data_IF_025609365606
#
_entry.id   IF_025609365606
#
_cell.length_a   1.000
_cell.length_b   1.000
_cell.length_c   1.000
_cell.angle_alpha   90.00
_cell.angle_beta   90.00
_cell.angle_gamma   90.00
#
_symmetry.space_group_name_H-M   'P 1'
#
loop_
_entity.id
_entity.type
_entity.pdbx_description
1 polymer ?
#
# COMPACT_ATOMS: atom_id res chain seq x y z
N UNK A 1 -14.69 3.15 -1.90
CA UNK A 1 -14.10 2.15 -2.64
C UNK A 1 -13.16 1.41 -1.89
N UNK A 2 -13.66 -0.32 -2.14
CA UNK A 2 -13.00 -1.37 -1.83
C UNK A 2 -12.02 -1.82 -2.77
N UNK A 3 -10.97 -2.19 -2.21
CA UNK A 3 -9.44 -3.16 -3.00
C UNK A 3 -9.04 -4.42 -2.14
N UNK A 4 -9.56 -5.26 -2.99
CA UNK A 4 -8.99 -6.09 -2.05
C UNK A 4 -7.92 -7.21 -2.92
N UNK A 5 -6.34 -7.81 -2.35
CA UNK A 5 -6.01 -8.48 -3.33
C UNK A 5 -5.89 -9.88 -3.04
N UNK A 6 -6.03 -10.62 -3.45
CA UNK A 6 -6.39 -12.53 -3.48
C UNK A 6 -4.58 -12.81 -3.42
N UNK A 7 -4.04 -13.25 -2.30
CA UNK A 7 -3.40 -14.03 -2.95
C UNK A 7 -2.72 -15.39 -1.90
N UNK A 8 -1.92 -16.07 -2.02
CA UNK A 8 -1.58 -17.49 -1.88
C UNK A 8 -1.42 -17.16 -0.05
N UNK A 9 -1.39 -16.11 0.33
CA UNK A 9 -0.35 -15.93 1.72
C UNK A 9 -0.35 -14.48 1.68
N UNK A 10 -1.49 -13.35 2.31
CA UNK A 10 -1.49 -12.34 2.66
C UNK A 10 -0.74 -12.02 3.93
N UNK A 11 -0.27 -12.70 4.80
CA UNK A 11 0.81 -12.31 6.04
C UNK A 11 1.70 -12.08 5.11
N UNK A 12 2.57 -13.22 4.19
CA UNK A 12 3.54 -13.18 3.17
C UNK A 12 3.66 -11.51 2.79
N UNK A 13 2.42 -11.63 1.68
CA UNK A 13 2.39 -10.50 0.95
C UNK A 13 2.43 -9.15 1.87
N UNK A 14 2.06 -9.06 2.82
CA UNK A 14 2.24 -7.83 3.40
C UNK A 14 3.21 -7.94 3.74
N UNK A 15 3.88 -8.76 4.55
CA UNK A 15 5.63 -8.56 4.97
C UNK A 15 6.45 -8.21 4.15
N UNK A 16 6.31 -8.81 3.30
CA UNK A 16 7.01 -8.53 1.87
C UNK A 16 7.02 -7.20 1.27
N UNK A 17 5.89 -6.44 0.99
CA UNK A 17 5.47 -5.75 0.94
C UNK A 17 6.57 -4.63 1.68
N UNK A 18 6.01 -4.16 2.92
CA UNK A 18 6.41 -2.98 3.94
C UNK A 18 8.04 -3.26 3.95
N UNK A 19 8.44 -4.68 3.82
CA UNK A 19 10.05 -4.80 4.17
C UNK A 19 10.44 -4.33 2.76
N UNK A 20 10.64 -4.49 1.74
CA UNK A 20 11.19 -4.42 0.64
C UNK A 20 10.80 -2.83 0.32
N UNK A 21 10.02 -2.05 0.50
CA UNK A 21 9.59 -0.44 0.46
C UNK A 21 10.69 0.41 1.62
N UNK A 22 10.73 -0.77 2.98
CA UNK A 22 11.67 0.12 3.71
C UNK A 22 13.13 -0.06 3.65
N UNK A 23 13.40 -1.26 2.76
CA UNK A 23 15.11 -1.30 2.49
C UNK A 23 15.14 -0.79 0.78
N UNK A 24 13.76 -0.32 -0.04
CA UNK A 24 13.90 0.23 -1.00
C UNK A 24 14.65 -0.39 -1.98
N UNK A 25 14.26 -1.36 -2.03
CA UNK A 25 14.51 -2.82 -3.34
C UNK A 25 13.70 -4.06 -2.97
N UNK A 26 12.75 -4.48 -3.92
CA UNK A 26 12.33 -5.95 -4.10
C UNK A 26 13.27 -6.86 -3.52
N UNK A 27 12.37 -8.39 -4.02
CA UNK A 27 13.12 -9.54 -3.62
C UNK A 27 14.01 -9.54 -4.36
N UNK A 28 13.69 -9.41 -6.20
CA UNK A 28 14.56 -9.47 -6.99
C UNK A 28 15.98 -8.23 -7.29
N UNK A 29 16.21 -7.78 -6.00
CA UNK A 29 17.27 -6.43 -6.49
C UNK A 29 16.59 -5.31 -7.28
N UNK A 30 15.41 -5.27 -7.38
CA UNK A 30 14.91 -3.95 -8.37
C UNK A 30 14.73 -2.85 -7.35
N UNK A 31 15.13 -1.74 -7.57
CA UNK A 31 14.57 -0.54 -6.45
C UNK A 31 13.41 -0.22 -6.67
N UNK A 32 12.74 0.42 -5.56
CA UNK A 32 11.94 0.87 -5.02
C UNK A 32 11.54 2.77 -4.48
N UNK A 33 10.95 3.52 -5.82
CA UNK A 33 11.81 4.43 -5.08
C UNK A 33 10.34 5.34 -4.68
N UNK A 34 9.93 6.21 -4.07
CA UNK A 34 9.12 7.08 -3.99
C UNK A 34 7.72 6.42 -3.11
N UNK A 35 8.27 5.53 -2.58
CA UNK A 35 7.28 5.31 -1.34
C UNK A 35 8.41 4.62 -0.08
N UNK A 36 7.78 5.13 1.27
CA UNK A 36 8.21 5.25 2.46
C UNK A 36 7.25 3.90 3.37
N UNK A 37 8.02 3.72 4.15
CA UNK A 37 7.08 2.90 5.81
C UNK A 37 6.74 4.09 6.54
N UNK A 38 5.35 4.34 7.15
CA UNK A 38 5.26 5.36 8.13
C UNK A 38 5.12 4.73 9.39
N UNK A 39 4.66 5.02 10.49
CA UNK A 39 3.82 4.42 11.61
C UNK A 39 3.07 5.15 12.03
N UNK A 40 1.49 4.65 12.26
CA UNK A 40 0.57 5.21 12.60
C UNK A 40 0.02 4.78 14.06
N UNK A 41 -1.03 5.70 14.13
CA UNK A 41 -1.38 5.59 15.86
C UNK A 41 -2.11 4.78 16.29
N UNK A 42 -2.55 3.27 15.44
CA UNK A 42 -2.74 2.00 15.84
C UNK A 42 -1.49 1.17 15.91
N UNK A 43 -0.43 1.51 15.75
CA UNK A 43 1.22 1.14 15.95
C UNK A 43 1.30 0.64 14.37
N UNK A 44 0.50 0.17 13.28
CA UNK A 44 0.63 -0.77 12.42
C UNK A 44 1.43 0.45 11.20
N UNK A 45 2.46 -0.44 10.81
CA UNK A 45 3.04 0.31 9.66
C UNK A 45 2.19 0.59 8.48
N UNK A 46 2.50 1.72 7.52
CA UNK A 46 1.63 2.21 6.62
C UNK A 46 2.41 2.30 5.14
N UNK A 47 1.92 2.51 4.28
CA UNK A 47 2.75 3.28 2.92
C UNK A 47 2.22 4.53 3.01
N UNK A 48 3.78 5.46 2.66
CA UNK A 48 3.11 6.70 1.88
C UNK A 48 4.21 6.90 0.83
N UNK A 49 3.87 7.88 0.09
CA UNK A 49 4.52 8.86 -0.80
C UNK A 49 5.52 9.65 -0.12
N UNK A 50 6.75 9.42 -0.90
CA UNK A 50 7.78 10.13 -0.27
C UNK A 50 7.82 11.87 -0.48
N UNK A 51 7.30 12.37 -1.54
CA UNK A 51 7.42 13.57 -2.44
C UNK A 51 5.69 13.93 -2.60
N UNK A 52 6.37 15.35 -2.68
CA UNK A 52 5.20 16.48 -3.26
C UNK A 52 3.87 16.31 -2.08
N UNK A 53 2.74 16.90 -2.39
CA UNK A 53 1.64 17.02 -1.80
C UNK A 53 0.96 15.53 -1.50
N UNK A 54 1.69 14.66 -1.91
CA UNK A 54 0.88 13.30 -2.14
C UNK A 54 1.14 12.75 -0.66
N UNK A 55 2.83 13.07 -0.15
CA UNK A 55 3.16 12.88 0.96
C UNK A 55 2.71 13.46 2.20
N UNK A 56 1.96 14.54 2.30
CA UNK A 56 1.23 15.21 3.21
C UNK A 56 -0.35 14.94 3.61
N UNK A 57 -0.32 14.01 2.40
CA UNK A 57 -2.20 14.15 1.97
C UNK A 57 -2.51 13.07 2.96
N UNK A 58 -1.87 11.58 3.18
CA UNK A 58 -1.94 10.36 3.29
C UNK A 58 -1.32 8.91 3.86
N UNK A 59 -2.14 8.15 4.09
CA UNK A 59 -1.26 6.98 3.46
C UNK A 59 -2.17 5.77 3.46
N UNK A 60 -1.49 4.49 3.05
CA UNK A 60 -1.95 3.35 2.75
C UNK A 60 -2.02 2.50 3.55
N UNK A 61 -2.99 1.69 3.99
CA UNK A 61 -2.60 0.38 5.11
C UNK A 61 -3.42 -0.28 4.23
N UNK A 62 -2.66 -1.65 5.22
CA UNK A 62 -2.91 -2.97 4.34
C UNK A 62 -3.01 -4.05 5.34
N UNK A 63 -4.13 -4.08 5.51
CA UNK A 63 -4.94 -5.30 6.74
C UNK A 63 -5.04 -6.50 6.03
N UNK A 64 -4.77 -7.73 6.93
CA UNK A 64 -5.11 -8.73 6.43
C UNK A 64 -6.06 -9.36 7.30
N UNK A 65 -7.22 -10.03 6.06
CA UNK A 65 -9.20 -10.23 6.28
C UNK A 65 -8.77 -11.57 6.86
N UNK A 66 -9.19 -11.71 8.18
CA UNK A 66 -9.45 -12.81 9.21
C UNK A 66 -9.54 -13.99 8.00
N UNK A 67 -9.25 -14.92 8.37
CA UNK A 67 -10.02 -16.18 7.79
C UNK A 67 -9.65 -16.22 6.32
N UNK A 68 -8.70 -15.29 5.36
CA UNK A 68 -9.09 -15.40 3.87
C UNK A 68 -7.51 -15.05 3.82
N UNK A 69 -7.18 -15.46 2.57
CA UNK A 69 -6.18 -15.13 2.05
C UNK A 69 -6.11 -13.71 1.21
N UNK A 70 -6.59 -12.75 1.84
CA UNK A 70 -6.93 -11.19 1.37
C UNK A 70 -6.14 -10.45 2.42
N UNK A 71 -5.26 -9.49 1.58
CA UNK A 71 -5.55 -8.13 1.80
C UNK A 71 -6.40 -7.04 1.53
N UNK A 72 -6.81 -6.46 2.58
CA UNK A 72 -7.67 -5.18 2.06
C UNK A 72 -6.59 -3.58 2.31
N UNK A 73 -6.44 -2.87 1.12
CA UNK A 73 -6.13 -1.89 0.72
C UNK A 73 -6.89 -0.74 0.88
N UNK A 74 -6.48 0.15 1.90
CA UNK A 74 -7.23 1.79 2.16
C UNK A 74 -6.16 2.53 1.99
N UNK A 75 -6.84 3.85 1.56
CA UNK A 75 -6.36 5.27 1.94
C UNK A 75 -6.96 5.81 2.92
N UNK A 76 -5.94 6.08 3.82
CA UNK A 76 -6.05 7.08 4.99
C UNK A 76 -6.00 8.38 4.94
N UNK A 77 -6.17 9.80 5.20
CA UNK A 77 -5.66 11.21 5.63
C UNK A 77 -5.35 11.36 6.73
N UNK A 78 -3.90 12.23 6.21
CA UNK A 78 -3.08 12.14 7.57
C UNK A 78 -4.67 13.50 8.43
N UNK A 79 -4.36 13.61 9.46
CA UNK A 79 -5.30 14.25 10.29
C UNK A 79 -5.04 15.93 10.00
N UNK A 80 -3.74 15.84 9.87
CA UNK A 80 -3.45 17.70 9.29
C UNK A 80 -3.93 17.64 7.49
N UNK A 81 -3.94 16.91 7.01
CA UNK A 81 -4.23 17.54 5.74
C UNK A 81 -5.46 18.18 5.33
N UNK A 82 -5.40 19.19 4.79
CA UNK A 82 -6.40 20.52 4.20
C UNK A 82 -6.68 20.31 2.86
N UNK A 83 -6.23 19.88 1.91
CA UNK A 83 -6.37 19.81 0.43
C UNK A 83 -6.90 18.69 -0.25
N UNK A 84 -8.45 18.20 0.49
CA UNK A 84 -8.77 16.82 0.43
C UNK A 84 -9.70 17.29 -0.99
N UNK A 85 -9.57 16.07 -1.97
CA UNK A 85 -10.21 16.04 -3.32
C UNK A 85 -10.91 14.59 -3.43
N UNK A 86 -11.86 14.67 -3.75
CA UNK A 86 -13.00 13.25 -3.79
C UNK A 86 -12.11 12.04 -5.26
N UNK A 87 -11.17 12.66 -5.58
CA UNK A 87 -10.47 11.74 -6.30
C UNK A 87 -9.08 11.17 -5.97
N UNK A 88 -8.97 11.89 -4.84
CA UNK A 88 -7.22 11.72 -3.59
C UNK A 88 -7.44 9.90 -3.61
N UNK A 89 -8.16 8.71 -3.01
CA UNK A 89 -8.16 7.94 -2.82
C UNK A 89 -7.95 7.28 -4.40
N UNK A 90 -8.18 7.42 -5.30
CA UNK A 90 -8.16 6.61 -6.80
C UNK A 90 -6.95 7.14 -6.97
N UNK A 91 -6.37 7.69 -6.59
CA UNK A 91 -5.18 8.45 -6.99
C UNK A 91 -4.13 7.65 -6.28
N UNK A 92 -4.28 7.44 -5.27
CA UNK A 92 -3.44 6.85 -4.26
C UNK A 92 -3.44 5.40 -4.40
N UNK A 93 -4.39 5.18 -4.67
CA UNK A 93 -4.44 3.33 -5.02
C UNK A 93 -4.15 3.11 -6.39
N UNK A 94 -3.95 3.83 -7.14
CA UNK A 94 -3.77 3.73 -8.43
C UNK A 94 -1.63 3.43 -8.51
N UNK A 95 -1.61 4.34 -7.76
CA UNK A 95 -0.06 4.19 -7.75
C UNK A 95 0.53 3.12 -6.86
N UNK A 96 -0.11 2.79 -5.87
CA UNK A 96 -0.07 1.51 -5.02
C UNK A 96 -0.08 -0.09 -5.84
N UNK A 97 -1.06 0.45 -7.24
CA UNK A 97 -1.16 -0.86 -8.32
C UNK A 97 0.46 -0.92 -8.38
N UNK A 98 0.36 0.39 -8.94
CA UNK A 98 1.71 0.53 -9.79
C UNK A 98 3.16 -0.19 -9.32
N UNK A 99 2.81 -0.23 -8.24
CA UNK A 99 3.75 -0.63 -7.07
C UNK A 99 3.72 -2.33 -6.87
N UNK A 100 2.60 -2.29 -6.65
CA UNK A 100 1.99 -3.86 -6.75
C UNK A 100 2.21 -4.67 -8.32
N UNK A 101 2.39 -4.33 -9.03
CA UNK A 101 2.40 -5.06 -10.00
C UNK A 101 3.86 -4.84 -10.55
N UNK A 102 3.95 -3.56 -10.50
CA UNK A 102 5.88 -3.84 -10.91
C UNK A 102 6.51 -4.59 -9.95
N UNK A 103 6.73 -4.90 -8.91
CA UNK A 103 7.40 -5.54 -7.68
C UNK A 103 6.79 -6.46 -6.70
N UNK A 104 5.15 -7.14 -7.15
CA UNK A 104 4.85 -7.99 -6.25
C UNK A 104 3.73 -8.80 -7.05
N UNK A 105 3.73 -8.70 -7.97
CA UNK A 105 3.18 -9.27 -8.97
C UNK A 105 3.27 -11.01 -8.72
N UNK A 106 4.18 -11.90 -8.30
CA UNK A 106 4.75 -13.36 -8.02
C UNK A 106 3.67 -13.74 -7.04
N UNK A 107 3.47 -12.86 -5.90
CA UNK A 107 2.26 -13.15 -4.83
C UNK A 107 0.88 -12.95 -4.82
N UNK A 108 0.61 -12.23 -6.08
CA UNK A 108 -0.58 -11.88 -6.24
C UNK A 108 -1.62 -12.66 -7.19
N UNK A 109 -2.79 -13.19 -6.84
CA UNK A 109 -3.27 -14.07 -7.78
C UNK A 109 -4.81 -13.35 -8.83
N UNK A 110 -5.10 -12.21 -7.80
CA UNK A 110 -6.12 -10.99 -7.92
C UNK A 110 -6.22 -9.72 -7.40
N UNK A 111 -6.53 -9.04 -8.00
CA UNK A 111 -6.94 -7.44 -7.13
C UNK A 111 -8.35 -7.51 -7.30
N UNK A 112 -8.99 -7.11 -6.92
CA UNK A 112 -10.33 -6.65 -7.10
C UNK A 112 -10.84 -5.60 -6.53
N UNK A 113 -11.34 -4.40 -7.29
CA UNK A 113 -11.84 -2.98 -6.94
C UNK A 113 -13.08 -2.85 -7.14
N UNK A 114 -13.90 -2.67 -6.10
CA UNK A 114 -15.60 -2.50 -6.40
C UNK A 114 -15.88 -0.71 -5.99
#
# INVERSE_FOLDING_TARGET
MNYIIQTPSARRLKEEILKSVASKADGNGNGIANWQCVETDSADKALALTEGQWAEKGCITLTQVKGRNELQVRFFYWETCEGRDNNDDKYMLGRFTELLLSHFHYFIDRVVIE
#
